data_IF_961945768866
#
_entry.id   IF_961945768866
#
_cell.length_a   1.000
_cell.length_b   1.000
_cell.length_c   1.000
_cell.angle_alpha   90.00
_cell.angle_beta   90.00
_cell.angle_gamma   90.00
#
_symmetry.space_group_name_H-M   'P 1'
#
loop_
_entity.id
_entity.type
_entity.pdbx_description
1 polymer ?
#
# COMPACT_ATOMS: atom_id res chain seq x y z
N UNK A 1 -15.40 7.92 -14.95
CA UNK A 1 -14.97 8.89 -14.16
C UNK A 1 -13.69 9.22 -14.18
N UNK A 2 -12.89 10.18 -14.44
CA UNK A 2 -11.90 10.59 -14.66
C UNK A 2 -11.10 10.27 -13.25
N UNK A 3 -9.79 9.58 -13.29
CA UNK A 3 -9.20 8.49 -12.08
C UNK A 3 -8.40 9.70 -12.02
N UNK A 4 -8.39 11.05 -11.15
CA UNK A 4 -7.51 11.96 -10.80
C UNK A 4 -7.24 11.47 -9.40
N UNK A 5 -7.02 10.42 -9.07
CA UNK A 5 -6.14 9.60 -7.84
C UNK A 5 -4.81 9.52 -9.01
N UNK A 6 -3.46 9.67 -7.89
CA UNK A 6 -2.11 9.53 -8.78
C UNK A 6 -1.84 8.25 -9.00
N UNK A 7 -1.89 7.50 -9.91
CA UNK A 7 -1.79 6.49 -10.52
C UNK A 7 -0.29 5.58 -9.53
N UNK A 8 0.75 6.64 -9.67
CA UNK A 8 1.70 6.62 -8.85
C UNK A 8 2.01 6.01 -8.15
N UNK A 9 0.91 6.89 -6.58
CA UNK A 9 1.08 6.01 -5.44
C UNK A 9 0.27 4.69 -5.12
N UNK A 10 -0.55 4.65 -5.77
CA UNK A 10 -1.15 3.21 -6.18
C UNK A 10 -0.25 1.87 -6.50
N UNK A 11 0.21 2.38 -7.68
CA UNK A 11 1.77 1.29 -7.81
C UNK A 11 2.94 1.37 -6.57
N UNK A 12 3.03 2.30 -6.06
CA UNK A 12 4.15 2.59 -4.97
C UNK A 12 3.54 1.95 -4.06
N UNK A 13 2.77 1.76 -3.65
CA UNK A 13 1.80 0.74 -2.72
C UNK A 13 2.10 -0.15 -2.97
N UNK A 14 1.23 -1.27 -4.21
CA UNK A 14 1.58 -2.56 -4.58
C UNK A 14 2.99 -2.84 -4.68
N UNK A 15 3.63 -2.12 -5.15
CA UNK A 15 4.97 -2.65 -4.59
C UNK A 15 5.57 -2.69 -3.37
N UNK A 16 5.50 -1.49 -2.82
CA UNK A 16 5.74 -1.92 -0.88
C UNK A 16 5.07 -2.95 -0.46
N UNK A 17 3.63 -3.00 -0.84
CA UNK A 17 2.97 -4.72 -0.46
C UNK A 17 3.73 -5.96 -0.51
N UNK A 18 3.87 -6.08 -2.07
CA UNK A 18 4.70 -7.00 -2.61
C UNK A 18 5.89 -7.11 -2.54
N UNK A 19 6.87 -6.52 -2.00
CA UNK A 19 7.94 -6.42 -1.12
C UNK A 19 7.83 -6.76 0.40
N UNK A 20 7.64 -6.60 1.48
CA UNK A 20 6.88 -6.54 2.52
C UNK A 20 6.43 -8.08 2.39
N UNK A 21 5.85 -8.74 1.40
CA UNK A 21 5.25 -10.16 1.52
C UNK A 21 6.18 -11.30 1.66
N UNK A 22 7.07 -10.43 0.37
CA UNK A 22 8.19 -10.49 -0.40
C UNK A 22 9.23 -10.81 1.34
N UNK A 23 9.46 -10.39 1.92
CA UNK A 23 10.52 -10.27 3.09
C UNK A 23 9.92 -11.16 4.24
N UNK A 24 8.50 -10.87 4.61
CA UNK A 24 8.12 -11.97 5.35
C UNK A 24 8.00 -13.30 4.89
N UNK A 25 7.27 -13.87 3.77
CA UNK A 25 7.10 -15.30 3.07
C UNK A 25 8.62 -15.82 2.89
N UNK A 26 9.43 -14.85 2.56
CA UNK A 26 11.11 -15.11 2.72
C UNK A 26 11.96 -15.86 3.05
N UNK A 27 11.11 -15.29 4.67
CA UNK A 27 11.74 -15.92 5.69
C UNK A 27 12.97 -15.29 6.25
N UNK A 28 13.19 -13.76 5.46
CA UNK A 28 13.99 -12.83 6.00
C UNK A 28 13.94 -12.01 7.53
N UNK A 29 12.58 -12.01 7.82
CA UNK A 29 12.03 -11.90 9.34
C UNK A 29 11.58 -12.82 9.64
N UNK A 30 11.94 -12.95 10.86
CA UNK A 30 11.09 -14.22 11.92
C UNK A 30 10.61 -13.62 12.76
N UNK A 31 9.40 -14.58 12.93
CA UNK A 31 9.08 -14.80 14.27
C UNK A 31 7.59 -13.52 14.42
N UNK A 32 7.30 -12.90 15.32
CA UNK A 32 6.25 -12.00 15.22
C UNK A 32 5.84 -10.94 14.15
N UNK A 33 7.64 -10.77 13.81
CA UNK A 33 8.02 -9.50 12.66
C UNK A 33 7.45 -9.93 11.39
N UNK A 34 7.76 -10.90 11.17
CA UNK A 34 7.38 -11.59 9.43
C UNK A 34 5.72 -11.51 9.43
N UNK A 35 5.02 -11.44 10.68
CA UNK A 35 3.20 -11.89 10.52
C UNK A 35 3.09 -10.41 10.62
N UNK A 36 3.62 -9.88 10.94
CA UNK A 36 2.82 -8.54 10.68
C UNK A 36 3.39 -7.90 9.89
N UNK A 37 4.30 -7.94 8.74
CA UNK A 37 5.00 -7.39 7.71
C UNK A 37 4.34 -8.19 6.95
N UNK A 38 3.72 -9.02 6.71
CA UNK A 38 2.80 -9.94 5.92
C UNK A 38 1.34 -9.28 5.75
N UNK A 39 0.90 -9.11 7.06
CA UNK A 39 -0.35 -8.67 7.36
C UNK A 39 -0.19 -7.47 6.80
N UNK A 40 0.83 -6.58 6.96
CA UNK A 40 0.53 -5.05 6.42
C UNK A 40 0.99 -4.99 4.82
N UNK A 41 1.58 -6.23 4.37
CA UNK A 41 2.07 -6.22 2.99
C UNK A 41 0.53 -6.58 2.04
N UNK A 42 0.01 -7.19 2.97
CA UNK A 42 -1.52 -8.18 2.31
C UNK A 42 -2.10 -6.74 2.27
N UNK A 43 -2.55 -5.95 3.52
CA UNK A 43 -3.28 -4.96 3.36
C UNK A 43 -3.08 -3.22 2.45
N UNK A 44 -1.81 -3.41 2.46
CA UNK A 44 -1.33 -2.37 1.23
C UNK A 44 -1.47 -2.37 -0.33
N UNK A 45 -1.33 -4.01 -0.50
CA UNK A 45 -1.84 -4.18 -2.41
C UNK A 45 -3.20 -4.48 -1.69
N UNK A 46 -4.03 -4.53 -1.29
CA UNK A 46 -5.48 -5.21 -1.54
C UNK A 46 -6.02 -3.13 -1.31
N UNK A 47 -5.72 -2.49 -0.87
CA UNK A 47 -6.00 -1.00 -0.94
C UNK A 47 -5.29 -0.31 -2.25
N UNK A 48 -3.86 -0.87 -2.67
CA UNK A 48 -3.44 -0.06 -4.22
C UNK A 48 -4.26 -0.94 -5.17
N UNK A 49 -4.69 -2.18 -4.87
CA UNK A 49 -5.46 -2.70 -6.41
C UNK A 49 -7.00 -2.06 -6.21
N UNK A 50 -7.17 -2.21 -5.15
CA UNK A 50 -9.16 -1.19 -5.15
C UNK A 50 -8.72 0.36 -5.42
N UNK A 51 -7.99 0.49 -5.57
CA UNK A 51 -7.48 2.32 -6.13
C UNK A 51 -8.05 2.60 -5.21
N UNK A 52 -7.73 2.32 -3.78
CA UNK A 52 -8.99 3.32 -2.42
C UNK A 52 -7.68 3.88 -1.87
N UNK A 53 -6.56 4.72 -1.73
CA UNK A 53 -5.43 4.97 -0.73
C UNK A 53 -5.72 5.78 0.34
N UNK A 54 -5.48 4.98 1.55
CA UNK A 54 -5.90 5.82 2.97
C UNK A 54 -4.90 6.89 3.40
N UNK A 55 -4.02 7.10 1.87
CA UNK A 55 -2.72 8.24 2.95
C UNK A 55 -3.16 9.13 2.15
N UNK A 56 -4.02 9.45 1.37
CA UNK A 56 -5.22 10.90 0.91
C UNK A 56 -6.60 10.84 2.08
N UNK A 57 -6.96 9.55 2.42
CA UNK A 57 -7.67 9.80 3.40
C UNK A 57 -7.31 9.89 4.89
N UNK A 58 -5.85 9.51 5.07
CA UNK A 58 -5.41 10.47 6.60
C UNK A 58 -5.22 11.47 6.34
N UNK A 59 -4.21 11.82 5.28
CA UNK A 59 -4.04 12.87 4.58
C UNK A 59 -4.80 13.65 3.71
N UNK A 60 -5.63 14.42 4.33
CA UNK A 60 -6.84 15.40 3.43
C UNK A 60 -6.16 16.40 2.54
N UNK A 61 -4.97 16.26 2.07
CA UNK A 61 -4.64 17.04 1.07
C UNK A 61 -5.28 17.77 0.04
N UNK A 62 -6.76 18.34 0.18
CA UNK A 62 -6.91 19.13 -0.46
C UNK A 62 -6.74 20.04 -1.25
N UNK A 63 -5.71 19.37 -2.28
CA UNK A 63 -5.38 20.16 -3.83
C UNK A 63 -6.89 20.38 -4.62
N UNK A 64 -7.34 21.33 -3.95
CA UNK A 64 -8.47 22.29 -4.93
C UNK A 64 -6.91 22.49 -6.66
N UNK A 65 -7.25 22.43 -7.77
CA UNK A 65 -6.55 23.13 -8.94
C UNK A 65 -7.76 22.69 -9.96
N UNK A 66 -8.25 23.98 -10.36
CA UNK A 66 -9.05 24.24 -11.29
C UNK A 66 -9.85 23.10 -11.89
#
# INVERSE_FOLDING_TARGET
MKINESSIDSVIRIFAGVLLLYLGFGGELAGVLAIVADILGALLLLTGVIGFCPLYALFDFKRQKK
#
